data_IF_867880076071
#
_entry.id   IF_867880076071
#
_cell.length_a   1.000
_cell.length_b   1.000
_cell.length_c   1.000
_cell.angle_alpha   90.00
_cell.angle_beta   90.00
_cell.angle_gamma   90.00
#
_symmetry.space_group_name_H-M   'P 1'
#
loop_
_entity.id
_entity.type
_entity.pdbx_description
1 polymer ?
#
# COMPACT_ATOMS: atom_id res chain seq x y z
N UNK A 1 30.28 4.81 2.89
CA UNK A 1 30.39 5.44 1.65
C UNK A 1 31.55 5.12 0.99
N UNK A 2 30.79 4.97 -0.59
CA UNK A 2 32.30 4.70 -1.36
C UNK A 2 32.75 5.93 -2.20
N UNK A 3 33.87 6.43 -2.79
CA UNK A 3 33.51 7.54 -3.62
C UNK A 3 33.59 7.29 -5.13
N UNK A 4 32.03 8.38 -5.68
CA UNK A 4 31.66 8.19 -6.77
C UNK A 4 32.24 9.36 -7.49
N UNK A 5 32.05 9.34 -8.92
CA UNK A 5 32.32 10.79 -10.05
C UNK A 5 31.84 11.65 -9.84
N UNK A 6 30.53 11.21 -9.83
CA UNK A 6 29.68 12.09 -9.57
C UNK A 6 29.70 13.48 -8.20
N UNK A 7 30.20 12.59 -7.20
CA UNK A 7 30.99 13.41 -6.05
C UNK A 7 31.75 14.58 -6.37
N UNK A 8 32.97 13.45 -6.90
CA UNK A 8 33.68 15.10 -7.49
C UNK A 8 33.13 15.96 -8.49
N UNK A 9 32.18 15.53 -9.16
CA UNK A 9 31.89 16.32 -10.40
C UNK A 9 31.03 17.35 -10.06
N UNK A 10 30.30 17.50 -8.66
CA UNK A 10 30.21 18.39 -7.95
C UNK A 10 30.56 19.08 -6.76
N UNK A 11 31.87 18.74 -6.42
CA UNK A 11 32.61 19.34 -5.78
C UNK A 11 32.58 18.62 -4.08
N UNK A 12 31.80 17.87 -3.88
CA UNK A 12 31.35 17.18 -2.99
C UNK A 12 32.53 15.94 -2.35
N UNK A 13 33.73 16.88 -1.78
CA UNK A 13 35.00 16.38 -1.26
C UNK A 13 35.17 15.18 -0.43
N UNK A 14 33.91 15.48 0.70
CA UNK A 14 33.78 14.21 1.79
C UNK A 14 32.59 13.98 2.36
N UNK A 15 31.96 13.18 3.29
CA UNK A 15 30.68 12.69 3.79
C UNK A 15 29.68 13.43 3.76
N UNK A 16 30.17 14.43 4.80
CA UNK A 16 29.60 15.54 5.22
C UNK A 16 28.49 16.34 3.97
N UNK A 17 29.88 16.98 2.86
CA UNK A 17 29.51 17.41 1.79
C UNK A 17 28.03 16.71 1.15
N UNK A 18 28.14 15.50 0.81
CA UNK A 18 27.78 14.87 0.02
C UNK A 18 26.01 14.31 0.83
N UNK A 19 26.41 14.26 2.34
CA UNK A 19 24.47 14.38 2.80
C UNK A 19 24.24 14.98 3.19
N UNK A 20 24.81 16.82 3.14
CA UNK A 20 24.18 18.05 3.00
C UNK A 20 23.64 18.19 1.93
N UNK A 21 24.08 17.96 0.40
CA UNK A 21 23.59 17.79 -1.24
C UNK A 21 22.32 17.22 -1.10
N UNK A 22 22.45 16.01 -0.59
CA UNK A 22 21.24 14.60 -0.62
C UNK A 22 20.19 15.13 0.17
N UNK A 23 20.29 16.08 1.12
CA UNK A 23 19.44 16.65 2.24
C UNK A 23 18.45 17.56 1.10
N UNK A 24 19.62 18.27 1.16
CA UNK A 24 19.54 20.13 0.25
C UNK A 24 18.50 19.90 -0.97
N UNK A 25 18.76 18.27 -1.66
CA UNK A 25 17.80 17.92 -2.30
C UNK A 25 16.90 17.00 -2.67
N UNK A 26 16.61 17.25 -1.51
CA UNK A 26 15.01 16.33 -0.82
C UNK A 26 13.80 16.65 -1.76
N UNK A 27 13.12 15.83 -2.58
CA UNK A 27 11.92 16.66 -3.05
C UNK A 27 11.06 16.51 -2.01
N UNK A 28 10.06 17.82 -2.05
CA UNK A 28 9.09 17.89 -1.42
C UNK A 28 7.65 16.81 -1.37
N UNK A 29 7.97 16.60 -2.70
CA UNK A 29 6.50 15.30 -2.83
C UNK A 29 6.67 14.46 -4.21
N UNK A 30 6.47 13.41 -4.17
CA UNK A 30 5.94 12.24 -5.05
C UNK A 30 4.62 12.50 -5.14
N UNK A 31 3.77 13.29 -4.64
CA UNK A 31 2.08 13.06 -5.53
C UNK A 31 2.12 13.67 -6.61
N UNK A 32 1.52 12.50 -7.56
CA UNK A 32 1.05 12.49 -9.08
C UNK A 32 -0.43 12.57 -8.92
N UNK A 33 -1.38 12.88 -9.72
CA UNK A 33 -2.88 13.05 -9.79
C UNK A 33 -3.50 11.43 -9.12
N UNK A 34 -2.75 10.36 -9.24
CA UNK A 34 -3.03 8.92 -8.95
C UNK A 34 -2.91 8.86 -7.39
N UNK A 35 -2.32 9.83 -6.58
CA UNK A 35 -2.27 9.70 -5.44
C UNK A 35 -3.66 10.20 -4.93
N UNK A 36 -4.24 10.51 -5.18
CA UNK A 36 -5.50 10.90 -4.32
C UNK A 36 -6.56 9.92 -4.51
N UNK A 37 -7.15 9.86 -5.68
CA UNK A 37 -8.29 8.59 -5.40
C UNK A 37 -7.98 8.09 -6.42
N UNK A 38 -8.17 6.34 -6.12
CA UNK A 38 -8.10 5.72 -7.44
C UNK A 38 -10.18 5.23 -7.93
N UNK A 39 -10.25 6.06 -8.82
CA UNK A 39 -11.62 6.19 -9.41
C UNK A 39 -11.96 4.92 -9.63
N UNK A 40 -11.00 3.96 -10.50
CA UNK A 40 -11.61 3.32 -11.66
C UNK A 40 -12.15 2.12 -9.91
N UNK A 41 -11.36 1.86 -9.33
CA UNK A 41 -11.67 0.76 -8.09
C UNK A 41 -12.94 1.37 -7.24
N UNK A 42 -13.06 2.56 -6.99
CA UNK A 42 -14.30 3.43 -6.36
C UNK A 42 -15.55 2.61 -7.70
N UNK A 43 -15.57 3.01 -8.60
CA UNK A 43 -16.82 2.47 -9.59
C UNK A 43 -16.71 1.24 -9.37
N UNK A 44 -15.36 0.51 -10.10
CA UNK A 44 -15.72 -1.28 -10.04
C UNK A 44 -15.87 -1.83 -8.67
N UNK A 45 -15.62 -1.17 -7.63
CA UNK A 45 -16.72 -1.73 -6.10
C UNK A 45 -18.32 -1.16 -6.09
N UNK A 46 -18.48 -0.22 -6.10
CA UNK A 46 -19.87 0.44 -6.53
C UNK A 46 -20.87 -0.36 -7.59
N UNK A 47 -20.33 -0.51 -8.73
CA UNK A 47 -21.13 -1.08 -9.82
C UNK A 47 -21.30 -2.57 -9.49
N UNK A 48 -20.37 -3.30 -9.31
CA UNK A 48 -20.51 -4.69 -8.23
C UNK A 48 -21.92 -4.85 -7.09
N UNK A 49 -22.79 -4.12 -6.82
CA UNK A 49 -23.43 -4.16 -6.05
C UNK A 49 -24.78 -3.33 -6.49
N UNK A 50 -24.72 -2.49 -7.94
CA UNK A 50 -25.36 -1.98 -8.08
C UNK A 50 -27.14 -1.93 -8.02
N UNK A 51 -27.29 -3.45 -8.60
CA UNK A 51 -28.48 -3.95 -8.25
C UNK A 51 -28.75 -3.97 -6.65
N UNK A 52 -28.13 -4.38 -6.16
CA UNK A 52 -28.66 -4.89 -4.88
C UNK A 52 -28.70 -3.43 -3.73
N UNK A 53 -28.29 -2.73 -4.18
CA UNK A 53 -28.60 -1.23 -3.79
C UNK A 53 -29.77 -0.91 -3.90
N UNK A 54 -30.21 -0.56 -5.19
CA UNK A 54 -30.99 -0.18 -5.61
C UNK A 54 -32.14 -0.70 -5.02
N UNK A 55 -32.60 -2.11 -4.85
CA UNK A 55 -33.39 -3.07 -4.15
C UNK A 55 -33.67 -2.10 -2.47
N UNK A 56 -32.37 -2.08 -1.96
CA UNK A 56 -32.48 -1.85 -0.55
C UNK A 56 -32.74 -0.41 -0.63
N UNK A 57 -33.00 0.69 -1.50
CA UNK A 57 -32.98 2.16 -1.76
C UNK A 57 -34.58 1.95 -1.24
N UNK A 58 -35.18 1.03 -1.41
CA UNK A 58 -36.93 1.05 -1.03
C UNK A 58 -37.10 1.44 0.24
N UNK A 59 -36.20 1.13 0.66
CA UNK A 59 -35.85 1.12 2.73
C UNK A 59 -36.14 2.74 3.17
N UNK A 60 -35.51 3.59 2.30
CA UNK A 60 -34.85 4.98 2.38
C UNK A 60 -36.17 5.67 3.05
N UNK A 61 -36.59 6.74 4.52
CA UNK A 61 -37.13 6.48 4.80
C UNK A 61 -38.58 6.34 5.40
N UNK A 62 -38.56 4.72 5.20
CA UNK A 62 -39.69 3.75 5.63
C UNK A 62 -40.09 3.57 6.86
N UNK A 63 -41.67 3.48 7.41
CA UNK A 63 -42.08 4.03 8.19
C UNK A 63 -42.41 2.39 8.99
N UNK A 64 -42.02 1.49 8.04
CA UNK A 64 -41.82 0.13 8.63
C UNK A 64 -41.01 -0.74 7.80
N UNK A 65 -39.66 -0.03 8.38
CA UNK A 65 -38.84 -0.95 8.08
C UNK A 65 -38.39 -2.51 7.88
N UNK A 66 -38.71 -2.63 9.53
CA UNK A 66 -38.18 -4.06 9.75
C UNK A 66 -39.25 -4.92 8.97
N UNK A 67 -40.53 -4.57 8.80
CA UNK A 67 -41.29 -5.47 8.15
C UNK A 67 -40.78 -5.21 6.33
N UNK A 68 -40.67 -4.55 5.84
CA UNK A 68 -40.04 -4.46 4.40
C UNK A 68 -38.72 -5.20 3.92
N UNK A 69 -37.62 -4.79 5.01
CA UNK A 69 -36.47 -5.09 5.21
C UNK A 69 -36.06 -7.04 5.23
N UNK A 70 -37.43 -7.74 5.83
CA UNK A 70 -37.55 -9.21 6.06
C UNK A 70 -38.42 -9.41 4.44
N UNK A 71 -39.30 -8.51 3.96
CA UNK A 71 -40.15 -8.90 2.56
C UNK A 71 -38.58 -9.28 1.28
N UNK A 72 -37.80 -7.91 1.67
CA UNK A 72 -36.45 -7.74 0.86
C UNK A 72 -35.82 -8.99 1.20
N UNK A 73 -35.09 -9.56 2.30
CA UNK A 73 -34.25 -10.58 2.42
C UNK A 73 -35.20 -11.93 1.86
N UNK A 74 -36.39 -12.09 2.04
CA UNK A 74 -36.79 -13.36 1.71
C UNK A 74 -36.77 -13.53 0.24
N UNK A 75 -37.47 -12.14 -0.54
CA UNK A 75 -37.06 -12.11 -1.81
C UNK A 75 -36.14 -12.20 -2.85
N UNK A 76 -34.83 -11.22 -2.02
CA UNK A 76 -33.55 -10.89 -2.82
C UNK A 76 -32.68 -11.31 -1.84
N UNK A 77 -32.65 -12.37 -1.05
CA UNK A 77 -31.41 -13.02 -0.52
C UNK A 77 -29.73 -12.38 -0.82
N UNK A 78 -29.76 -12.33 -1.55
CA UNK A 78 -28.18 -11.75 -2.20
C UNK A 78 -28.17 -10.47 -1.78
N UNK A 79 -29.18 -9.48 -1.74
CA UNK A 79 -28.47 -8.00 -1.00
C UNK A 79 -27.72 -8.18 0.10
N UNK A 80 -27.89 -8.92 1.01
CA UNK A 80 -27.21 -9.08 1.98
C UNK A 80 -25.50 -9.15 2.24
N UNK A 81 -25.16 -9.37 0.42
CA UNK A 81 -23.54 -9.41 0.36
C UNK A 81 -23.18 -7.80 0.44
N UNK A 82 -24.22 -6.97 0.27
CA UNK A 82 -23.97 -5.74 0.48
C UNK A 82 -23.31 -4.70 2.01
N UNK A 83 -24.08 -5.75 2.63
CA UNK A 83 -24.36 -5.28 4.27
C UNK A 83 -22.92 -4.56 4.83
N UNK A 84 -22.01 -5.26 4.82
CA UNK A 84 -20.66 -5.13 5.13
C UNK A 84 -20.32 -4.09 4.78
N UNK A 85 -19.89 -3.72 3.41
CA UNK A 85 -19.50 -2.37 2.87
C UNK A 85 -20.51 -1.16 3.45
N UNK A 86 -21.52 -0.86 3.43
CA UNK A 86 -22.77 0.04 4.28
C UNK A 86 -21.74 0.29 5.54
N UNK A 87 -20.87 -0.54 5.80
CA UNK A 87 -20.60 -0.12 7.47
C UNK A 87 -18.94 -0.02 7.11
N UNK A 88 -18.58 0.15 6.28
CA UNK A 88 -17.13 0.42 5.95
C UNK A 88 -16.08 -0.82 6.56
N UNK A 89 -16.58 -1.89 6.05
CA UNK A 89 -16.22 -3.40 6.49
C UNK A 89 -15.90 -4.38 4.82
N UNK A 90 -14.72 -5.11 4.56
CA UNK A 90 -14.27 -5.56 3.55
C UNK A 90 -14.75 -7.41 3.62
N UNK A 91 -14.79 -7.48 5.29
CA UNK A 91 -14.82 -8.85 4.81
C UNK A 91 -16.69 -9.15 4.88
N UNK A 92 -16.71 -10.34 3.96
CA UNK A 92 -17.55 -11.09 3.56
C UNK A 92 -18.39 -12.06 4.88
N UNK A 93 -17.68 -12.50 6.17
CA UNK A 93 -17.92 -13.12 6.90
C UNK A 93 -16.67 -12.91 8.46
N UNK A 94 -17.71 -12.47 9.36
CA UNK A 94 -16.81 -11.60 10.66
C UNK A 94 -17.82 -11.89 11.95
N UNK A 95 -17.09 -12.27 12.73
CA UNK A 95 -17.95 -12.44 13.99
C UNK A 95 -17.85 -11.00 15.20
N UNK A 96 -19.09 -10.87 15.71
CA UNK A 96 -19.28 -9.72 16.53
C UNK A 96 -19.42 -10.35 17.86
N UNK A 97 -18.62 -9.65 18.72
CA UNK A 97 -18.92 -10.09 20.81
C UNK A 97 -20.37 -9.54 20.74
N UNK A 98 -20.44 -10.53 21.92
CA UNK A 98 -21.80 -10.70 22.33
C UNK A 98 -21.30 -9.36 23.48
N UNK A 99 -21.55 -8.28 23.98
CA UNK A 99 -20.37 -7.89 25.09
C UNK A 99 -22.07 -7.61 26.24
N UNK A 100 -23.24 -8.19 26.12
CA UNK A 100 -23.72 -8.03 27.26
C UNK A 100 -23.75 -9.88 27.61
N UNK A 101 -22.92 -10.73 27.04
CA UNK A 101 -22.45 -12.03 28.02
C UNK A 101 -21.13 -12.14 28.47
N UNK A 102 -20.40 -10.51 28.81
CA UNK A 102 -19.16 -10.65 29.13
C UNK A 102 -19.71 -11.28 31.02
N UNK A 103 -18.65 -12.19 31.66
CA UNK A 103 -17.31 -12.49 31.01
C UNK A 103 -17.11 -13.92 29.99
N UNK A 104 -18.58 -14.16 29.13
CA UNK A 104 -18.35 -15.59 28.69
C UNK A 104 -17.63 -15.56 27.32
N UNK A 105 -17.53 -14.01 27.28
CA UNK A 105 -16.94 -13.76 25.49
C UNK A 105 -17.72 -14.51 24.48
N UNK A 106 -18.41 -14.33 24.28
CA UNK A 106 -19.65 -15.15 23.40
C UNK A 106 -19.69 -14.04 21.70
N UNK A 107 -19.19 -15.06 20.41
CA UNK A 107 -19.30 -14.13 19.55
C UNK A 107 -20.37 -14.79 18.53
N UNK A 108 -20.86 -13.69 17.92
CA UNK A 108 -21.96 -14.18 16.97
C UNK A 108 -21.42 -14.39 15.04
N UNK A 109 -21.43 -15.00 14.73
CA UNK A 109 -21.18 -15.23 13.50
C UNK A 109 -22.06 -14.82 12.56
N UNK A 110 -21.35 -13.99 11.32
CA UNK A 110 -22.55 -13.27 9.87
C UNK A 110 -21.16 -13.81 8.58
N UNK A 111 -22.33 -14.21 8.17
CA UNK A 111 -21.99 -14.72 6.80
C UNK A 111 -22.54 -14.36 5.68
N UNK A 112 -21.81 -12.98 5.18
CA UNK A 112 -22.68 -12.16 3.88
C UNK A 112 -22.50 -13.44 2.59
N UNK A 113 -22.09 -14.04 2.63
CA UNK A 113 -22.18 -15.05 1.22
C UNK A 113 -23.22 -15.91 1.31
N UNK A 114 -24.52 -16.27 2.02
CA UNK A 114 -25.32 -17.29 1.89
C UNK A 114 -26.27 -16.96 0.58
N UNK A 115 -26.38 -17.78 -0.21
CA UNK A 115 -27.27 -18.43 -1.09
C UNK A 115 -28.64 -18.02 -0.86
N UNK A 116 -29.22 -18.55 0.33
CA UNK A 116 -30.75 -18.65 0.81
C UNK A 116 -30.70 -18.81 2.72
N UNK A 117 -31.76 -17.80 2.74
CA UNK A 117 -31.81 -17.55 4.04
C UNK A 117 -33.43 -18.27 5.01
N UNK A 118 -32.65 -18.48 6.19
CA UNK A 118 -33.83 -19.43 6.76
C UNK A 118 -34.34 -18.33 7.80
N UNK A 119 -35.66 -18.29 8.49
CA UNK A 119 -36.08 -17.34 9.14
C UNK A 119 -35.13 -16.36 10.37
N UNK A 120 -34.48 -17.92 10.92
CA UNK A 120 -33.21 -17.02 11.66
C UNK A 120 -32.05 -16.27 11.03
N UNK A 121 -31.70 -16.47 10.00
CA UNK A 121 -30.76 -15.44 9.47
C UNK A 121 -31.77 -13.88 9.38
N UNK A 122 -32.77 -14.34 8.69
CA UNK A 122 -33.37 -13.02 8.62
C UNK A 122 -34.10 -12.48 9.70
N UNK A 123 -33.87 -12.77 10.75
CA UNK A 123 -34.15 -11.86 11.96
C UNK A 123 -32.34 -11.62 12.55
N UNK A 124 -31.81 -12.38 12.85
CA UNK A 124 -30.39 -11.98 12.83
C UNK A 124 -30.06 -10.80 12.06
N UNK A 125 -29.90 -10.84 10.74
CA UNK A 125 -29.96 -9.45 9.83
C UNK A 125 -30.58 -8.46 10.30
N UNK A 126 -32.42 -8.40 10.81
CA UNK A 126 -32.73 -7.12 11.43
C UNK A 126 -31.95 -6.75 12.83
N UNK A 127 -31.58 -7.61 13.58
CA UNK A 127 -30.59 -7.17 14.87
C UNK A 127 -29.37 -6.46 14.34
N UNK A 128 -28.87 -7.25 13.15
CA UNK A 128 -27.56 -6.58 13.06
C UNK A 128 -27.90 -5.19 12.14
N UNK A 129 -28.79 -4.93 11.19
CA UNK A 129 -29.25 -3.23 11.13
C UNK A 129 -29.75 -2.35 12.42
N UNK A 130 -29.88 -3.26 13.04
CA UNK A 130 -30.08 -2.17 14.56
C UNK A 130 -29.22 -1.89 15.10
N UNK A 131 -28.38 -2.86 16.01
CA UNK A 131 -27.16 -2.65 16.25
C UNK A 131 -25.88 -2.23 15.53
N UNK A 132 -25.82 -1.90 14.31
CA UNK A 132 -24.91 -1.51 13.74
C UNK A 132 -25.35 0.52 13.27
N UNK A 133 -26.57 0.42 13.66
CA UNK A 133 -26.85 1.92 13.40
C UNK A 133 -27.28 1.89 11.92
N UNK A 134 -27.42 1.15 10.80
CA UNK A 134 -27.70 1.46 9.64
C UNK A 134 -29.22 1.52 9.28
N UNK A 135 -29.95 0.89 10.33
CA UNK A 135 -31.17 1.60 10.45
C UNK A 135 -31.59 2.95 10.66
N UNK A 136 -30.97 3.25 11.46
CA UNK A 136 -30.93 4.52 11.97
C UNK A 136 -30.43 5.55 10.52
N UNK A 137 -29.33 5.70 10.09
CA UNK A 137 -28.74 5.73 9.10
C UNK A 137 -29.98 6.12 7.86
N UNK A 138 -30.31 5.25 6.90
CA UNK A 138 -31.40 4.97 6.48
C UNK A 138 -32.47 5.66 6.69
N UNK A 139 -32.93 5.28 7.95
CA UNK A 139 -34.22 6.20 7.96
C UNK A 139 -34.07 7.61 8.22
N UNK A 140 -33.12 8.36 9.31
CA UNK A 140 -33.31 9.26 10.05
C UNK A 140 -31.90 9.99 9.28
N UNK A 141 -31.17 9.31 9.02
CA UNK A 141 -30.05 9.83 8.27
C UNK A 141 -29.97 11.02 7.15
N UNK A 142 -30.74 11.06 6.40
CA UNK A 142 -31.50 11.64 5.62
C UNK A 142 -30.71 10.95 4.18
N UNK A 143 -30.15 10.05 4.24
CA UNK A 143 -29.87 8.83 2.49
C UNK A 143 -31.06 9.01 2.00
N UNK A 144 -30.95 9.36 0.51
CA UNK A 144 -32.08 9.46 -0.24
C UNK A 144 -31.61 7.63 -1.14
N UNK A 145 -30.60 7.94 -1.38
CA UNK A 145 -29.64 6.85 -2.14
C UNK A 145 -28.41 6.04 -1.87
N UNK A 146 -28.33 5.02 -1.72
CA UNK A 146 -27.68 3.91 -0.69
C UNK A 146 -26.39 4.01 -1.97
N UNK A 147 -26.80 3.85 -3.37
CA UNK A 147 -25.77 4.15 -4.22
C UNK A 147 -24.62 4.95 -4.11
N UNK A 148 -25.61 6.12 -4.02
CA UNK A 148 -24.67 7.64 -3.39
C UNK A 148 -23.90 7.39 -2.19
N UNK A 149 -24.66 6.75 -1.52
CA UNK A 149 -23.59 6.92 -0.05
C UNK A 149 -23.01 5.97 -0.33
N UNK A 150 -23.07 4.34 -0.92
CA UNK A 150 -21.36 3.75 -0.70
C UNK A 150 -20.66 4.06 -1.99
N UNK A 151 -20.95 5.01 -2.80
CA UNK A 151 -19.64 6.23 -3.32
C UNK A 151 -18.49 6.43 -2.11
N UNK A 152 -19.69 7.41 -1.28
CA UNK A 152 -18.80 7.97 -0.06
C UNK A 152 -17.61 6.90 0.63
N UNK A 153 -18.43 5.64 0.89
CA UNK A 153 -17.81 4.88 1.85
C UNK A 153 -17.28 4.13 0.87
N UNK A 154 -17.06 3.92 -0.65
CA UNK A 154 -15.20 3.76 -1.20
C UNK A 154 -14.60 4.12 -1.29
N UNK A 155 -14.67 5.76 -1.08
CA UNK A 155 -13.66 7.08 -1.32
C UNK A 155 -12.99 6.85 -0.02
N UNK A 156 -13.81 6.57 1.65
CA UNK A 156 -13.49 6.74 2.75
C UNK A 156 -12.25 5.62 2.82
N UNK A 157 -12.69 4.75 2.02
CA UNK A 157 -12.08 3.03 2.21
C UNK A 157 -10.32 3.51 1.62
N UNK A 158 -10.52 4.26 0.52
CA UNK A 158 -9.31 4.28 -0.23
C UNK A 158 -8.39 5.37 0.46
N UNK A 159 -8.42 6.02 1.23
CA UNK A 159 -7.38 6.18 2.18
C UNK A 159 -6.59 5.22 3.21
N UNK A 160 -6.87 3.95 3.38
CA UNK A 160 -5.93 2.77 3.60
C UNK A 160 -5.33 2.76 1.70
N UNK A 161 -5.70 2.98 1.26
CA UNK A 161 -4.94 2.83 -0.34
C UNK A 161 -3.97 3.75 -0.44
N UNK A 162 -3.95 5.06 -0.09
CA UNK A 162 -3.56 5.84 -0.13
C UNK A 162 -1.93 6.18 0.44
N UNK A 163 -1.64 5.50 1.65
CA UNK A 163 -0.73 5.30 2.12
C UNK A 163 0.21 4.37 1.22
N UNK A 164 -0.48 3.76 0.81
CA UNK A 164 0.34 2.27 -0.24
C UNK A 164 0.93 2.80 -1.33
N UNK A 165 -0.15 4.15 -1.88
CA UNK A 165 0.44 4.67 -3.43
C UNK A 165 1.81 5.36 -3.43
N UNK A 166 2.02 5.91 -1.87
CA UNK A 166 3.26 6.93 -1.65
C UNK A 166 4.44 6.06 -2.57
N UNK A 167 4.31 4.81 -1.66
CA UNK A 167 5.21 3.94 -2.46
C UNK A 167 5.33 3.46 -3.77
N UNK A 168 4.23 2.98 -4.13
CA UNK A 168 4.26 2.54 -5.68
C UNK A 168 4.65 3.49 -6.73
N UNK A 169 4.21 5.15 -6.28
CA UNK A 169 4.67 6.30 -7.27
C UNK A 169 5.78 6.16 -7.08
N UNK A 170 6.67 5.90 -5.58
CA UNK A 170 8.34 6.20 -5.88
C UNK A 170 8.94 5.28 -6.98
N UNK A 171 8.23 3.51 -6.72
CA UNK A 171 8.87 2.64 -7.33
C UNK A 171 8.45 3.17 -9.00
N UNK A 172 7.16 3.21 -9.27
CA UNK A 172 6.92 3.62 -10.45
C UNK A 172 7.87 5.02 -11.00
N UNK A 173 8.42 6.35 -10.25
CA UNK A 173 9.20 7.34 -10.89
C UNK A 173 10.87 6.22 -10.90
N UNK A 174 11.08 5.59 -10.36
CA UNK A 174 12.20 4.44 -9.91
C UNK A 174 12.69 4.11 -11.35
N UNK A 175 11.37 3.16 -11.90
CA UNK A 175 11.34 2.36 -12.93
C UNK A 175 11.33 3.22 -13.91
N UNK A 176 10.78 4.40 -14.52
CA UNK A 176 10.49 5.54 -15.42
C UNK A 176 12.04 6.05 -15.19
N UNK A 177 12.89 6.20 -14.43
CA UNK A 177 14.14 7.01 -14.48
C UNK A 177 15.13 5.80 -14.85
N UNK A 178 15.39 4.26 -14.33
CA UNK A 178 15.79 3.15 -14.93
C UNK A 178 15.63 2.82 -16.41
N UNK A 179 14.17 3.45 -17.18
CA UNK A 179 14.14 3.12 -18.35
C UNK A 179 14.77 4.54 -19.18
N UNK A 180 14.39 5.48 -18.92
CA UNK A 180 14.81 6.97 -19.89
C UNK A 180 15.96 7.54 -19.52
N UNK A 181 16.69 7.18 -18.41
CA UNK A 181 17.87 8.06 -18.28
C UNK A 181 19.19 7.18 -18.31
N UNK A 182 18.92 5.87 -17.73
CA UNK A 182 19.56 4.60 -17.76
C UNK A 182 19.24 3.65 -19.26
N UNK A 183 18.43 3.74 -20.01
CA UNK A 183 18.26 2.82 -21.03
C UNK A 183 17.84 1.26 -20.70
N UNK A 184 17.71 0.96 -19.43
CA UNK A 184 17.79 -0.29 -18.74
C UNK A 184 16.14 -1.17 -19.71
N UNK A 185 16.51 -2.56 -19.53
CA UNK A 185 15.00 -2.81 -20.47
C UNK A 185 14.99 -3.78 -19.15
N UNK A 186 13.40 -3.70 -19.03
CA UNK A 186 12.60 -4.58 -18.82
C UNK A 186 12.67 -6.40 -18.55
N UNK A 187 13.18 -7.06 -17.87
CA UNK A 187 13.30 -8.68 -17.61
C UNK A 187 15.03 -9.09 -18.57
N UNK A 188 15.40 -7.85 -19.09
CA UNK A 188 16.71 -8.00 -19.91
C UNK A 188 17.64 -7.35 -18.44
N UNK A 189 17.56 -5.96 -18.25
CA UNK A 189 18.48 -5.63 -17.25
C UNK A 189 18.30 -5.83 -15.61
N UNK A 190 16.76 -5.69 -16.01
CA UNK A 190 16.21 -5.35 -14.16
C UNK A 190 15.38 -6.09 -14.58
N UNK A 191 14.77 -6.67 -12.47
CA UNK A 191 13.16 -7.00 -13.02
C UNK A 191 12.77 -6.33 -11.71
N UNK A 192 11.02 -6.02 -11.54
CA UNK A 192 10.76 -5.66 -10.56
C UNK A 192 10.17 -6.97 -9.44
N UNK A 193 9.99 -6.96 -8.33
CA UNK A 193 9.54 -7.39 -7.42
C UNK A 193 10.34 -9.10 -7.65
N UNK A 194 11.80 -9.08 -7.50
CA UNK A 194 12.78 -10.10 -8.32
C UNK A 194 11.92 -11.12 -6.98
N UNK A 195 12.40 -12.37 -7.68
CA UNK A 195 12.32 -13.98 -6.89
C UNK A 195 13.04 -14.59 -7.36
N UNK A 196 14.17 -15.40 -6.40
CA UNK A 196 15.21 -16.28 -6.74
C UNK A 196 14.93 -17.30 -7.97
N UNK A 197 13.65 -17.81 -8.16
CA UNK A 197 13.32 -18.50 -9.28
C UNK A 197 13.49 -18.01 -10.70
N UNK A 198 12.81 -16.54 -10.47
CA UNK A 198 13.36 -15.61 -11.81
C UNK A 198 14.24 -14.82 -12.33
N UNK A 199 15.12 -14.42 -10.93
CA UNK A 199 16.34 -14.37 -11.23
C UNK A 199 17.53 -15.50 -11.90
N UNK A 200 17.25 -16.88 -11.50
CA UNK A 200 18.23 -18.03 -11.88
C UNK A 200 17.55 -18.32 -13.54
N UNK A 201 16.07 -18.30 -13.68
CA UNK A 201 15.56 -18.43 -14.92
C UNK A 201 16.00 -17.43 -15.86
N UNK A 202 16.09 -15.96 -15.74
CA UNK A 202 16.52 -15.17 -16.53
C UNK A 202 18.46 -14.25 -16.64
N UNK A 203 18.60 -14.93 -15.43
CA UNK A 203 20.63 -14.28 -15.54
C UNK A 203 21.16 -15.80 -15.55
N UNK A 204 20.60 -16.79 -14.78
CA UNK A 204 21.66 -18.20 -14.29
C UNK A 204 22.40 -17.70 -12.41
N UNK A 205 21.86 -16.36 -12.73
CA UNK A 205 22.52 -15.63 -10.97
C UNK A 205 21.27 -16.31 -10.17
N UNK A 206 22.67 -16.43 -8.71
CA UNK A 206 21.96 -17.09 -7.62
C UNK A 206 21.17 -15.59 -7.05
N UNK A 207 19.77 -14.91 -6.27
CA UNK A 207 19.62 -14.28 -5.50
C UNK A 207 19.40 -14.99 -4.42
N UNK A 208 20.44 -14.44 -3.26
CA UNK A 208 20.30 -15.25 -2.09
C UNK A 208 19.34 -14.26 -0.97
N UNK A 209 18.50 -15.24 -0.44
CA UNK A 209 16.68 -14.81 0.54
C UNK A 209 17.35 -15.53 1.88
N UNK A 210 16.88 -13.75 2.43
CA UNK A 210 17.48 -14.13 3.97
C UNK A 210 15.75 -15.32 4.89
N UNK A 211 15.67 -15.57 5.78
CA UNK A 211 14.62 -16.18 6.35
C UNK A 211 13.13 -15.28 6.29
N UNK A 212 13.17 -14.47 6.01
CA UNK A 212 12.13 -13.45 5.81
C UNK A 212 11.24 -13.50 4.24
N UNK A 213 12.19 -13.96 3.37
CA UNK A 213 11.31 -14.23 2.02
C UNK A 213 11.22 -12.75 1.69
N UNK A 214 12.04 -11.35 1.52
CA UNK A 214 11.88 -10.58 1.31
C UNK A 214 11.98 -9.90 -0.13
N UNK A 215 11.38 -9.52 -0.58
CA UNK A 215 11.05 -9.38 -1.81
C UNK A 215 11.75 -7.73 -2.32
N UNK A 216 12.80 -7.95 -3.02
CA UNK A 216 12.95 -6.50 -3.60
C UNK A 216 12.37 -5.96 -4.91
N UNK A 217 12.55 -4.53 -4.43
CA UNK A 217 11.33 -4.04 -5.33
C UNK A 217 11.80 -3.51 -6.59
N UNK A 218 13.74 -3.86 -6.48
CA UNK A 218 14.03 -3.81 -8.29
C UNK A 218 15.22 -4.91 -7.69
N UNK A 219 15.62 -5.79 -8.64
CA UNK A 219 16.96 -6.19 -8.68
C UNK A 219 17.10 -5.93 -10.22
N UNK A 220 18.68 -5.43 -10.50
CA UNK A 220 19.36 -5.06 -11.82
C UNK A 220 20.53 -5.74 -11.69
N UNK A 221 20.72 -6.51 -12.92
CA UNK A 221 22.02 -7.07 -13.77
C UNK A 221 22.95 -6.25 -14.53
N UNK A 222 23.72 -5.83 -13.68
CA UNK A 222 25.40 -5.24 -14.60
C UNK A 222 26.19 -5.94 -14.83
N UNK A 223 26.75 -6.65 -16.11
CA UNK A 223 28.34 -7.11 -15.96
C UNK A 223 27.95 -8.39 -15.30
N UNK A 224 26.78 -9.27 -15.21
CA UNK A 224 26.93 -10.29 -14.60
C UNK A 224 26.91 -9.93 -12.85
N UNK A 225 26.51 -8.67 -12.16
CA UNK A 225 26.56 -8.56 -10.71
C UNK A 225 24.91 -7.66 -10.96
N UNK A 226 24.96 -8.20 -9.60
CA UNK A 226 23.43 -8.01 -8.91
C UNK A 226 23.21 -6.95 -8.30
N UNK A 227 22.44 -6.06 -8.44
CA UNK A 227 22.02 -4.94 -7.60
C UNK A 227 20.81 -5.04 -6.83
N UNK A 228 20.92 -5.34 -5.78
CA UNK A 228 19.64 -5.21 -4.57
C UNK A 228 19.33 -3.89 -4.48
N UNK A 229 18.26 -3.53 -5.09
CA UNK A 229 17.72 -2.08 -4.98
C UNK A 229 16.55 -1.74 -3.81
N UNK A 230 16.54 -1.25 -3.43
CA UNK A 230 15.47 -0.97 -2.33
C UNK A 230 14.91 0.57 -2.33
N UNK A 231 13.22 1.03 -2.70
CA UNK A 231 12.94 2.17 -2.75
C UNK A 231 11.73 2.76 -1.94
N UNK A 232 11.77 3.81 -1.30
CA UNK A 232 10.73 4.60 -0.44
C UNK A 232 10.58 6.16 -0.98
N UNK A 233 8.92 6.43 -0.32
CA UNK A 233 8.98 8.05 -0.23
C UNK A 233 8.42 8.10 0.71
N UNK A 234 9.39 9.05 1.88
CA UNK A 234 8.05 9.63 3.08
C UNK A 234 8.25 10.79 3.06
N UNK A 235 6.80 11.04 2.94
CA UNK A 235 6.07 12.49 3.24
C UNK A 235 5.82 13.38 4.42
N UNK A 236 6.05 12.49 5.88
CA UNK A 236 6.04 12.44 7.13
C UNK A 236 6.92 11.65 8.08
N UNK A 237 7.52 12.15 8.82
CA UNK A 237 8.39 11.73 9.73
C UNK A 237 7.81 10.58 10.76
N UNK A 238 8.35 10.04 11.97
CA UNK A 238 7.91 8.60 12.47
C UNK A 238 9.19 8.17 12.74
N UNK A 239 8.74 7.15 13.81
CA UNK A 239 9.32 5.75 13.75
C UNK A 239 9.64 4.76 13.04
N UNK A 240 8.45 4.63 11.59
CA UNK A 240 8.74 4.18 10.77
C UNK A 240 10.22 4.23 9.58
N UNK A 241 10.86 5.57 9.68
CA UNK A 241 11.53 6.19 9.02
C UNK A 241 12.89 5.49 9.99
N UNK A 242 13.24 5.29 11.03
CA UNK A 242 14.00 5.18 11.99
C UNK A 242 14.50 3.36 11.97
N UNK A 243 13.39 2.69 11.67
CA UNK A 243 12.95 0.85 11.57
C UNK A 243 13.52 0.96 10.74
N UNK A 244 13.60 1.53 9.55
CA UNK A 244 14.04 1.52 8.04
C UNK A 244 15.51 1.42 7.96
N UNK A 245 16.07 2.87 8.32
CA UNK A 245 17.55 2.41 8.64
C UNK A 245 18.04 1.44 9.45
N UNK A 246 17.45 0.73 10.44
CA UNK A 246 18.01 0.27 11.28
C UNK A 246 18.26 -1.39 9.99
N UNK A 247 17.08 -1.69 9.52
CA UNK A 247 16.58 -2.46 8.58
C UNK A 247 17.38 -2.76 7.39
N UNK A 248 17.75 -1.42 6.64
CA UNK A 248 18.02 -1.25 5.47
C UNK A 248 20.21 -1.55 5.95
N UNK A 249 20.46 -1.31 7.47
CA UNK A 249 22.21 -1.49 7.81
C UNK A 249 22.27 -3.12 7.57
N UNK A 250 21.30 -3.69 8.10
CA UNK A 250 21.01 -5.32 8.41
C UNK A 250 21.48 -5.83 6.66
N UNK A 251 20.37 -5.35 5.70
CA UNK A 251 20.17 -5.70 4.62
C UNK A 251 21.35 -5.67 3.63
N UNK A 252 21.94 -4.16 4.29
CA UNK A 252 23.28 -3.77 3.41
C UNK A 252 24.45 -5.23 3.54
N UNK A 253 24.60 -5.32 4.72
CA UNK A 253 25.25 -6.47 5.80
C UNK A 253 25.25 -7.83 4.42
N UNK A 254 24.11 -8.46 4.79
CA UNK A 254 23.86 -9.43 4.16
C UNK A 254 23.81 -9.45 2.66
N UNK A 255 23.84 -8.55 1.86
CA UNK A 255 24.02 -8.36 0.64
C UNK A 255 25.23 -8.44 0.17
N UNK A 256 26.28 -7.57 0.91
CA UNK A 256 27.73 -7.52 0.92
C UNK A 256 28.25 -8.58 1.24
N UNK A 257 27.92 -9.94 1.94
CA UNK A 257 28.23 -10.64 2.55
C UNK A 257 28.14 -11.70 1.42
N UNK A 258 26.92 -11.25 0.39
CA UNK A 258 26.38 -12.47 -0.43
C UNK A 258 27.10 -11.79 -1.90
N UNK A 259 28.13 -10.99 -1.87
CA UNK A 259 28.48 -10.83 -3.34
C UNK A 259 27.58 -9.72 -4.08
N UNK A 260 26.00 -9.50 -3.37
CA UNK A 260 25.37 -8.27 -4.08
C UNK A 260 25.81 -6.89 -3.05
N UNK A 261 25.20 -6.12 -4.12
CA UNK A 261 25.60 -4.51 -3.67
C UNK A 261 24.53 -4.09 -3.63
N UNK A 262 24.39 -3.51 -2.60
CA UNK A 262 22.77 -3.16 -2.03
C UNK A 262 23.10 -1.76 -2.44
N UNK A 263 21.56 -0.91 -3.04
CA UNK A 263 21.38 0.58 -3.29
C UNK A 263 20.14 0.73 -2.56
N UNK A 264 20.28 1.66 -1.56
CA UNK A 264 19.11 2.17 -1.08
C UNK A 264 18.40 3.44 -1.76
N UNK A 265 17.68 3.56 -2.20
CA UNK A 265 16.77 5.28 -3.15
C UNK A 265 15.70 5.29 -2.28
N UNK A 266 15.90 6.32 -1.73
CA UNK A 266 15.04 7.21 -0.68
C UNK A 266 14.69 8.96 -0.48
N UNK A 267 13.48 9.25 -0.63
CA UNK A 267 13.32 10.94 -0.67
C UNK A 267 11.95 11.31 -0.01
N UNK A 268 11.56 12.28 -0.18
CA UNK A 268 10.26 12.93 0.95
C UNK A 268 10.92 14.00 1.94
N UNK A 269 10.37 14.82 2.47
CA UNK A 269 10.21 15.59 3.77
C UNK A 269 10.42 15.28 5.03
N UNK A 270 9.78 13.95 4.84
CA UNK A 270 10.06 13.33 6.22
C UNK A 270 11.35 13.08 6.51
N UNK A 271 12.01 12.97 6.06
CA UNK A 271 13.30 13.05 6.28
C UNK A 271 14.13 14.01 7.42
N UNK A 272 13.92 15.05 6.60
CA UNK A 272 13.94 16.47 7.48
C UNK A 272 13.53 16.42 9.07
N UNK A 273 13.05 15.32 9.95
CA UNK A 273 12.22 15.50 11.00
C UNK A 273 13.40 13.91 11.87
N UNK A 274 14.13 13.27 10.85
CA UNK A 274 14.80 11.99 11.44
C UNK A 274 16.18 11.63 10.55
N UNK A 275 16.71 13.21 10.39
CA UNK A 275 17.92 13.44 9.64
C UNK A 275 19.29 12.76 10.18
N UNK A 276 19.27 12.42 12.15
CA UNK A 276 20.49 12.07 12.56
C UNK A 276 20.69 10.30 12.27
N UNK A 277 19.64 9.64 12.35
CA UNK A 277 19.58 8.39 11.88
C UNK A 277 19.90 8.05 10.40
N UNK A 278 19.17 8.49 9.54
CA UNK A 278 19.37 8.78 7.92
C UNK A 278 21.24 8.87 7.91
N UNK A 279 22.02 9.78 8.53
CA UNK A 279 23.24 10.15 8.28
C UNK A 279 24.09 8.98 8.74
N UNK A 280 23.75 8.59 10.08
CA UNK A 280 24.23 6.86 10.27
C UNK A 280 24.41 6.05 9.52
N UNK A 281 23.00 5.68 8.90
CA UNK A 281 23.13 4.78 7.66
C UNK A 281 23.52 5.45 6.54
N UNK A 282 23.88 6.32 5.76
CA UNK A 282 24.37 7.10 5.06
C UNK A 282 25.88 7.32 5.12
N UNK A 283 26.72 7.18 6.10
CA UNK A 283 27.57 7.29 6.18
C UNK A 283 28.55 5.14 6.12
N UNK A 284 27.36 4.65 7.14
CA UNK A 284 27.34 2.70 6.98
C UNK A 284 27.32 2.14 5.22
N UNK A 285 26.37 2.33 4.81
CA UNK A 285 25.98 2.08 3.59
C UNK A 285 26.53 3.02 2.33
N UNK A 286 27.10 1.65 1.06
CA UNK A 286 27.91 2.55 -0.12
C UNK A 286 27.22 2.64 -0.61
N UNK A 287 25.65 3.29 -0.94
CA UNK A 287 25.17 3.52 -2.10
C UNK A 287 23.47 3.75 -1.46
N UNK A 288 23.28 5.22 -1.05
CA UNK A 288 22.40 5.62 -0.82
C UNK A 288 21.95 6.73 -1.42
N UNK A 289 20.80 6.93 -2.20
CA UNK A 289 20.32 8.23 -3.03
C UNK A 289 19.11 8.72 -3.65
N UNK A 290 19.04 9.82 -3.58
CA UNK A 290 17.66 10.50 -3.98
C UNK A 290 17.17 10.42 -5.26
N UNK A 291 16.19 10.73 -5.61
CA UNK A 291 15.72 10.95 -6.71
C UNK A 291 16.46 11.76 -7.45
N UNK A 292 16.81 13.12 -6.98
CA UNK A 292 17.83 14.08 -7.55
C UNK A 292 19.14 14.04 -7.88
N UNK A 293 19.34 12.93 -7.69
CA UNK A 293 21.04 11.94 -7.90
C UNK A 293 20.96 11.01 -9.09
N UNK A 294 19.65 10.18 -8.61
CA UNK A 294 19.39 9.64 -9.48
C UNK A 294 19.36 10.10 -11.42
N UNK A 295 18.20 11.48 -11.06
CA UNK A 295 18.31 11.97 -12.78
C UNK A 295 19.70 12.31 -13.19
N UNK A 296 20.26 12.74 -12.35
CA UNK A 296 21.75 13.39 -12.54
C UNK A 296 22.68 11.95 -12.64
N UNK A 297 22.44 10.77 -13.11
CA UNK A 297 23.34 9.82 -13.64
C UNK A 297 24.28 9.41 -12.66
N UNK A 298 23.65 8.98 -11.43
CA UNK A 298 24.64 8.73 -10.43
C UNK A 298 24.84 7.08 -10.09
N UNK A 299 23.70 6.81 -11.19
CA UNK A 299 23.90 5.00 -10.62
C UNK A 299 24.91 4.80 -12.18
N UNK A 300 25.47 5.39 -12.59
CA UNK A 300 26.37 4.88 -13.95
C UNK A 300 27.83 4.95 -13.20
N UNK A 301 28.01 5.52 -12.44
CA UNK A 301 29.16 5.35 -11.25
C UNK A 301 29.26 4.08 -10.15
N UNK A 302 28.30 3.63 -10.13
CA UNK A 302 27.93 2.17 -9.34
C UNK A 302 28.36 1.22 -10.13
N UNK A 303 28.11 0.49 -11.29
CA UNK A 303 28.05 -0.03 -12.50
C UNK A 303 29.64 0.28 -13.51
N UNK A 304 30.12 1.17 -13.36
CA UNK A 304 31.09 1.69 -13.88
C UNK A 304 32.67 0.50 -13.43
#
# INVERSE_FOLDING_TARGET
MKKLEYYLKNNLLNDEMVFNHFKETILHSNRTWDYFINWEKVYGNVEKFNIELNILNSLNGSNKFDEELRFILNKYPEVIKVFPTLLGVRDMKFQVLDNSKLPLFLFKEYNFKKKTLNQNDIEEFIIYFKKSGLKDLIINGGLTNLRDYTFGVEVGFDTNGRKNRGGTIMESLVENILKEIYFLVKDKDYVTQGSPKKIKELWDLDLPVDKSSRRPDFIINKNNKLYWVETNFYSGGGSKLKSTCGEYKSLYNFCKSSNIEFIWITDGEGWKTTLKPLEETFIHNDYIFNLNMLTNNILNDVWS
#
